data_IF_605986866694
#
_entry.id   IF_605986866694
#
_cell.length_a   1.000
_cell.length_b   1.000
_cell.length_c   1.000
_cell.angle_alpha   90.00
_cell.angle_beta   90.00
_cell.angle_gamma   90.00
#
_symmetry.space_group_name_H-M   'P 1'
#
loop_
_entity.id
_entity.type
_entity.pdbx_description
1 polymer ?
#
# COMPACT_ATOMS: atom_id res chain seq x y z
N UNK A 1 -21.81 -9.36 -18.28
CA UNK A 1 -20.79 -10.16 -18.61
C UNK A 1 -19.26 -9.22 -18.24
N UNK A 2 -19.42 -7.69 -18.90
CA UNK A 2 -17.95 -7.34 -19.34
C UNK A 2 -17.35 -6.47 -17.60
N UNK A 3 -18.91 -5.78 -17.30
CA UNK A 3 -18.38 -5.13 -15.58
C UNK A 3 -17.66 -6.38 -15.03
N UNK A 4 -18.49 -7.60 -14.92
CA UNK A 4 -18.07 -8.14 -14.02
C UNK A 4 -16.20 -8.41 -14.36
N UNK A 5 -15.84 -8.88 -15.38
CA UNK A 5 -14.70 -9.01 -15.50
C UNK A 5 -13.48 -7.96 -14.96
N UNK A 6 -14.14 -6.70 -15.27
CA UNK A 6 -13.22 -5.25 -14.99
C UNK A 6 -12.88 -5.30 -13.55
N UNK A 7 -14.10 -5.68 -12.42
CA UNK A 7 -14.31 -6.02 -11.26
C UNK A 7 -13.41 -7.12 -10.73
N UNK A 8 -13.66 -7.92 -11.38
CA UNK A 8 -12.76 -9.29 -10.71
C UNK A 8 -11.09 -8.65 -11.03
N UNK A 9 -10.79 -8.32 -12.43
CA UNK A 9 -9.66 -7.39 -12.79
C UNK A 9 -8.81 -6.68 -11.34
N UNK A 10 -9.90 -5.33 -11.42
CA UNK A 10 -9.35 -4.63 -9.96
C UNK A 10 -9.42 -4.88 -8.93
N UNK A 11 -10.32 -6.01 -8.66
CA UNK A 11 -10.07 -6.68 -6.99
C UNK A 11 -8.52 -7.49 -6.80
N UNK A 12 -7.85 -8.29 -7.84
CA UNK A 12 -6.93 -8.90 -8.27
C UNK A 12 -5.23 -8.47 -8.00
N UNK A 13 -5.67 -7.54 -9.02
CA UNK A 13 -4.57 -6.22 -9.21
C UNK A 13 -4.15 -5.16 -7.63
N UNK A 14 -5.68 -4.55 -7.00
CA UNK A 14 -5.52 -4.36 -6.05
C UNK A 14 -5.13 -4.86 -4.87
N UNK A 15 -5.22 -5.92 -4.71
CA UNK A 15 -5.30 -6.63 -3.63
C UNK A 15 -3.62 -7.08 -3.28
N UNK A 16 -3.25 -7.16 -4.80
CA UNK A 16 -1.41 -7.41 -5.43
C UNK A 16 -0.71 -6.45 -5.04
N UNK A 17 -1.36 -5.30 -5.56
CA UNK A 17 -0.67 -3.69 -4.82
C UNK A 17 -0.62 -3.31 -3.90
N UNK A 18 -1.40 -3.47 -2.91
CA UNK A 18 -1.57 -3.40 -1.11
C UNK A 18 -0.61 -4.26 -0.30
N UNK A 19 -0.60 -5.61 -0.64
CA UNK A 19 0.29 -6.37 -0.16
C UNK A 19 1.33 -5.78 -0.27
N UNK A 20 1.79 -5.46 -1.49
CA UNK A 20 3.68 -5.43 -1.95
C UNK A 20 3.84 -4.09 -1.20
N UNK A 21 3.15 -3.10 -1.05
CA UNK A 21 3.33 -2.12 -0.69
C UNK A 21 3.94 -2.68 0.89
N UNK A 22 2.84 -3.47 1.75
CA UNK A 22 2.78 -3.23 2.82
C UNK A 22 4.13 -3.98 3.48
N UNK A 23 4.50 -4.88 2.67
CA UNK A 23 5.71 -5.77 2.32
C UNK A 23 6.80 -4.93 2.63
N UNK A 24 6.55 -3.30 1.98
CA UNK A 24 7.60 -2.14 1.71
C UNK A 24 7.84 -1.62 3.14
N UNK A 25 6.53 -1.41 3.29
CA UNK A 25 6.17 -0.81 4.44
C UNK A 25 7.34 -1.27 5.70
N UNK A 26 7.14 -2.50 6.02
CA UNK A 26 7.16 -3.41 7.21
C UNK A 26 8.81 -3.61 6.88
N UNK A 27 9.25 -3.96 5.70
CA UNK A 27 10.72 -4.06 5.03
C UNK A 27 11.54 -2.38 5.81
N UNK A 28 11.11 -1.48 5.42
CA UNK A 28 11.78 -0.37 6.14
C UNK A 28 11.33 0.10 7.80
N UNK A 29 10.78 -0.26 8.01
CA UNK A 29 10.27 -0.10 9.45
C UNK A 29 11.09 -1.23 10.59
N UNK A 30 11.54 -2.23 9.83
CA UNK A 30 12.55 -3.26 10.03
C UNK A 30 13.86 -2.87 10.33
N UNK A 31 14.29 -2.10 8.84
CA UNK A 31 15.44 -1.63 8.39
C UNK A 31 15.60 -0.32 9.86
N UNK A 32 14.63 0.44 9.90
CA UNK A 32 14.71 1.72 10.76
C UNK A 32 15.24 0.88 12.29
N UNK A 33 14.49 0.20 12.77
CA UNK A 33 14.74 -0.42 14.14
C UNK A 33 16.22 -0.92 14.17
N UNK A 34 16.75 -1.57 13.49
CA UNK A 34 18.34 -2.23 12.93
C UNK A 34 19.08 -1.00 13.04
N UNK A 35 18.71 0.04 12.15
CA UNK A 35 19.64 1.41 12.35
C UNK A 35 19.71 2.04 13.94
N UNK A 36 18.58 2.23 14.65
CA UNK A 36 18.09 2.48 15.71
C UNK A 36 19.02 1.70 16.94
N UNK A 37 19.26 0.49 16.56
CA UNK A 37 19.97 -0.62 17.24
C UNK A 37 21.34 -0.21 17.30
N UNK A 38 22.04 -0.07 16.23
CA UNK A 38 23.45 0.52 16.04
C UNK A 38 23.14 1.97 16.36
N UNK A 39 22.48 2.34 16.65
CA UNK A 39 23.17 3.72 16.99
C UNK A 39 23.18 5.05 15.89
N UNK A 40 22.15 4.81 14.92
CA UNK A 40 22.15 5.41 13.37
C UNK A 40 20.83 6.15 13.84
N UNK A 41 20.09 6.82 14.78
CA UNK A 41 19.20 7.39 14.76
C UNK A 41 18.58 8.44 13.67
N UNK A 42 19.13 8.99 12.29
CA UNK A 42 19.10 9.60 11.90
C UNK A 42 18.63 8.71 10.40
N UNK A 43 19.60 7.72 10.32
CA UNK A 43 19.20 7.01 9.38
C UNK A 43 18.02 6.22 10.06
N UNK A 44 17.93 5.80 10.92
CA UNK A 44 16.35 4.90 11.69
C UNK A 44 15.04 6.31 11.23
N UNK A 45 15.50 7.27 11.59
CA UNK A 45 14.40 8.12 10.99
C UNK A 45 13.74 8.51 9.14
N UNK A 46 14.46 8.27 8.70
CA UNK A 46 14.69 8.08 7.09
C UNK A 46 13.69 6.97 6.69
N UNK A 47 14.18 5.71 7.54
CA UNK A 47 13.70 4.39 7.07
C UNK A 47 12.16 4.43 8.15
N UNK A 48 11.85 4.69 8.73
CA UNK A 48 10.29 5.32 9.62
C UNK A 48 9.59 5.96 8.60
N UNK A 49 9.99 7.32 7.80
CA UNK A 49 9.10 8.13 7.10
C UNK A 49 9.03 7.34 5.71
N UNK A 50 9.90 6.56 5.54
CA UNK A 50 9.71 5.70 3.99
C UNK A 50 8.60 4.35 4.30
N UNK A 51 8.36 4.04 5.60
CA UNK A 51 7.68 3.34 6.17
C UNK A 51 6.29 3.50 6.10
N UNK A 52 5.80 4.82 6.86
CA UNK A 52 5.23 5.51 6.72
C UNK A 52 4.64 6.00 5.30
N UNK A 53 5.16 6.35 4.27
CA UNK A 53 5.12 6.70 3.17
C UNK A 53 4.38 5.56 2.13
N UNK A 54 4.79 4.03 2.25
CA UNK A 54 4.61 2.95 1.74
C UNK A 54 3.18 2.65 2.01
N UNK A 55 2.62 2.64 3.90
CA UNK A 55 1.84 2.37 4.58
C UNK A 55 0.64 3.55 3.83
N UNK A 56 1.13 5.02 3.17
CA UNK A 56 0.04 6.06 2.86
C UNK A 56 -0.40 5.50 1.50
N UNK A 57 0.82 5.00 0.83
CA UNK A 57 0.52 4.82 -0.62
C UNK A 57 -0.60 3.41 -0.33
N UNK A 58 -0.52 2.76 -0.03
CA UNK A 58 -1.13 1.22 0.22
C UNK A 58 -2.46 2.04 0.38
N UNK A 59 -3.08 2.33 1.47
CA UNK A 59 -4.13 3.25 1.79
C UNK A 59 -4.69 3.90 0.64
N UNK A 60 -4.15 5.16 0.15
CA UNK A 60 -4.80 6.06 -1.53
C UNK A 60 -4.85 4.74 -2.23
N UNK A 61 -3.89 3.94 -2.65
CA UNK A 61 -4.33 3.24 -3.59
C UNK A 61 -5.54 2.27 -3.24
N UNK A 62 -5.38 1.40 -2.11
CA UNK A 62 -6.93 1.09 -2.09
C UNK A 62 -8.63 2.04 -1.76
N UNK A 63 -8.41 2.90 -1.48
CA UNK A 63 -9.54 4.00 -1.73
C UNK A 63 -9.96 4.12 -2.86
N UNK A 64 -8.74 4.35 -3.78
CA UNK A 64 -8.61 4.58 -5.11
C UNK A 64 -9.79 3.56 -5.99
N UNK A 65 -9.24 2.43 -5.35
CA UNK A 65 -9.43 1.16 -5.76
C UNK A 65 -11.36 0.71 -5.35
N UNK A 66 -11.65 1.28 -4.09
CA UNK A 66 -12.98 1.34 -3.91
C UNK A 66 -13.78 2.40 -4.92
N UNK A 67 -13.67 3.45 -4.70
CA UNK A 67 -14.28 4.66 -5.56
C UNK A 67 -14.42 4.40 -6.72
N UNK A 68 -13.45 3.65 -7.78
CA UNK A 68 -13.50 3.35 -8.89
C UNK A 68 -14.82 1.97 -8.92
N UNK A 69 -14.57 1.13 -8.25
CA UNK A 69 -14.97 -0.14 -7.72
C UNK A 69 -16.72 0.40 -7.99
N UNK A 70 -17.08 1.27 -6.33
CA UNK A 70 -18.01 1.77 -6.39
C UNK A 70 -18.81 2.69 -7.70
N UNK A 71 -18.30 3.44 -7.93
CA UNK A 71 -18.41 4.20 -9.64
C UNK A 71 -19.11 2.99 -10.45
N UNK A 72 -18.40 1.75 -10.73
CA UNK A 72 -18.81 0.92 -11.77
C UNK A 72 -19.99 0.47 -11.56
N UNK A 73 -20.45 0.02 -9.89
CA UNK A 73 -21.11 -0.81 -9.11
C UNK A 73 -22.52 -0.18 -9.85
N UNK A 74 -22.90 1.69 -8.93
CA UNK A 74 -24.03 2.76 -8.96
C UNK A 74 -24.17 3.57 -10.34
N UNK A 75 -22.76 3.39 -11.37
CA UNK A 75 -23.31 3.71 -12.83
C UNK A 75 -24.27 2.50 -13.08
N UNK A 76 -25.37 2.15 -13.44
CA UNK A 76 -26.15 1.83 -14.17
C UNK A 76 -26.68 1.60 -15.47
#
# INVERSE_FOLDING_TARGET
MFKVIIILSLMLGGCASSSNLNKLSDNSAKTARYNESIGQPQAAQREYKLAAKYKKQSQESEAILIDILWSLITDN
#
